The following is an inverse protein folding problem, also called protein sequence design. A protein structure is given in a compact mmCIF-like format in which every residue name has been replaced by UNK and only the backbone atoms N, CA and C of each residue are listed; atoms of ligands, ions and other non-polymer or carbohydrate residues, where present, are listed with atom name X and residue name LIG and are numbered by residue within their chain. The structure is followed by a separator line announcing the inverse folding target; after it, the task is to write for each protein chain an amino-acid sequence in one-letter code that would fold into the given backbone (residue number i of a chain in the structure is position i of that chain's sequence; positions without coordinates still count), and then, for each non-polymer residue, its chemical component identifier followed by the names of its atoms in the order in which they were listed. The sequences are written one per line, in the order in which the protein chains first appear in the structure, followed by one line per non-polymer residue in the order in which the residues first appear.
data_IF_333434965197
#
_entry.id   IF_333434965197
#
_cell.length_a   1.000
_cell.length_b   1.000
_cell.length_c   1.000
_cell.angle_alpha   90.00
_cell.angle_beta   90.00
_cell.angle_gamma   90.00
#
_symmetry.space_group_name_H-M   'P 1'
#
loop_
_entity.id
_entity.type
_entity.pdbx_description
1 polymer ?
#
# COMPACT_ATOMS: atom_id res chain seq x y z
N UNK A 1 -3.83 -11.19 1.06
CA UNK A 1 -3.21 -9.90 1.34
C UNK A 1 -0.92 -10.59 0.96
N UNK A 2 -0.79 -9.76 0.21
CA UNK A 2 1.09 -10.49 0.17
C UNK A 2 1.73 -9.59 0.66
N UNK A 3 3.05 -9.81 1.14
CA UNK A 3 3.93 -8.95 1.73
C UNK A 3 5.18 -9.01 0.73
N UNK A 4 5.45 -8.70 -0.32
CA UNK A 4 6.52 -9.13 -0.87
C UNK A 4 7.93 -8.12 -0.68
N UNK A 5 8.72 -9.15 0.54
CA UNK A 5 9.71 -8.57 0.82
C UNK A 5 11.11 -8.45 -0.25
N UNK A 6 12.05 -7.32 -0.21
CA UNK A 6 13.15 -7.14 -0.81
C UNK A 6 14.68 -7.05 -0.09
N UNK A 7 14.99 -7.89 0.73
CA UNK A 7 15.74 -7.64 2.21
C UNK A 7 16.97 -6.99 1.70
N UNK A 8 17.74 -6.83 0.76
CA UNK A 8 18.74 -6.12 0.11
C UNK A 8 18.53 -4.87 -0.20
N UNK A 9 17.31 -4.49 -0.49
CA UNK A 9 16.94 -2.73 -0.75
C UNK A 9 15.94 -2.15 0.17
N UNK A 10 15.52 -3.32 1.39
CA UNK A 10 15.17 -2.81 2.99
C UNK A 10 13.45 -1.97 2.01
N UNK A 11 13.06 -2.75 1.29
CA UNK A 11 11.46 -2.62 0.60
C UNK A 11 10.48 -3.51 0.88
N UNK A 12 9.56 -3.47 1.11
CA UNK A 12 8.33 -3.82 0.25
C UNK A 12 7.39 -3.96 -0.26
N UNK A 13 6.45 -4.77 -1.16
CA UNK A 13 5.63 -4.42 -1.44
C UNK A 13 4.39 -5.18 -1.33
N UNK A 14 3.08 -4.54 -0.94
CA UNK A 14 1.92 -4.99 -0.44
C UNK A 14 0.59 -5.12 -1.75
N UNK A 15 0.90 -6.56 -2.07
CA UNK A 15 -0.64 -6.87 -3.03
C UNK A 15 -1.42 -7.46 -2.41
N UNK A 16 -2.76 -6.24 -3.16
CA UNK A 16 -4.20 -6.74 -1.94
C UNK A 16 -5.26 -6.88 -3.14
N UNK A 17 -5.48 -8.41 -2.82
CA UNK A 17 -7.17 -8.75 -3.75
C UNK A 17 -7.95 -8.25 -2.72
N UNK A 18 -8.50 -7.33 -3.02
CA UNK A 18 -9.37 -6.93 -2.34
C UNK A 18 -11.03 -7.44 -2.86
N UNK A 19 -11.37 -8.29 -2.73
CA UNK A 19 -12.69 -8.79 -3.11
C UNK A 19 -13.76 -8.41 -2.58
N UNK A 20 -13.64 -8.08 -1.15
CA UNK A 20 -14.54 -7.62 0.20
C UNK A 20 -14.66 -5.85 0.35
N UNK A 21 -15.03 -5.45 -0.58
CA UNK A 21 -15.12 -4.01 -0.02
C UNK A 21 -15.90 -3.77 1.16
N UNK A 22 -16.44 -4.67 1.82
CA UNK A 22 -17.49 -4.46 3.51
C UNK A 22 -16.46 -4.95 4.40
N UNK A 23 -15.28 -5.58 4.00
CA UNK A 23 -14.13 -5.75 5.02
C UNK A 23 -13.62 -4.44 5.18
N UNK A 24 -13.41 -3.20 4.04
CA UNK A 24 -12.83 -2.33 4.29
C UNK A 24 -13.53 -1.31 4.88
N UNK A 25 -14.84 -1.62 4.80
CA UNK A 25 -15.67 0.00 5.10
C UNK A 25 -15.72 -0.54 6.75
N UNK A 26 -15.59 -1.59 7.12
CA UNK A 26 -15.78 -1.95 8.77
C UNK A 26 -14.23 -1.84 9.43
N UNK A 27 -13.34 -1.44 8.41
CA UNK A 27 -11.95 -0.92 9.47
C UNK A 27 -10.97 -2.14 9.63
N UNK A 28 -11.51 -3.07 9.40
CA UNK A 28 -10.23 -4.18 9.11
C UNK A 28 -9.30 -3.90 8.07
N UNK A 29 -9.19 -3.55 6.92
CA UNK A 29 -8.28 -3.18 6.71
C UNK A 29 -7.10 -2.36 6.92
N UNK A 30 -7.64 -1.47 7.76
CA UNK A 30 -6.76 -0.01 8.22
C UNK A 30 -6.21 -0.94 9.28
N UNK A 31 -6.42 -1.81 10.39
CA UNK A 31 -6.16 -2.33 11.54
C UNK A 31 -5.01 -2.96 11.02
N UNK A 32 -5.45 -3.75 9.79
CA UNK A 32 -4.27 -5.23 9.56
C UNK A 32 -3.58 -4.52 8.95
N UNK A 33 -3.27 -3.45 7.91
CA UNK A 33 -2.29 -2.62 7.37
C UNK A 33 -1.59 -1.85 8.74
N UNK A 34 -2.10 -1.10 9.09
CA UNK A 34 -0.86 -0.77 10.64
C UNK A 34 -0.11 -1.81 10.96
N UNK A 35 -0.58 -2.70 11.37
CA UNK A 35 -0.22 -3.90 12.02
C UNK A 35 1.00 -4.42 10.85
N UNK A 36 1.00 -4.64 9.85
CA UNK A 36 1.91 -5.14 8.98
C UNK A 36 2.54 -3.87 8.56
N UNK A 37 2.85 -2.75 8.77
CA UNK A 37 3.99 -1.76 8.47
C UNK A 37 4.37 -1.58 10.18
N UNK A 38 3.92 -1.80 11.03
CA UNK A 38 4.42 -2.07 12.25
C UNK A 38 5.94 -3.25 12.17
N UNK A 39 4.91 -4.09 12.14
CA UNK A 39 5.86 -5.08 11.48
C UNK A 39 7.38 -4.97 11.03
N UNK A 40 6.87 -4.39 9.17
CA UNK A 40 7.82 -4.27 8.55
C UNK A 40 8.50 -2.95 9.02
N UNK A 41 8.36 -2.46 9.39
CA UNK A 41 9.18 -0.78 9.86
C UNK A 41 10.41 -1.63 11.10
N UNK A 42 9.35 -2.05 12.17
CA UNK A 42 9.92 -2.73 13.31
C UNK A 42 10.63 -3.67 13.55
N UNK A 43 10.02 -4.89 12.90
CA UNK A 43 10.75 -6.06 13.11
C UNK A 43 11.69 -6.37 11.91
N UNK A 44 11.35 -5.78 10.64
CA UNK A 44 12.06 -6.14 9.87
C UNK A 44 12.62 -5.27 8.88
N UNK A 45 12.87 -3.75 9.71
CA UNK A 45 13.74 -2.72 9.67
C UNK A 45 13.64 -2.31 8.15
N UNK A 46 13.15 -2.29 7.28
CA UNK A 46 12.15 -2.26 6.17
C UNK A 46 12.00 -0.37 6.42
N UNK A 47 13.08 0.06 4.73
CA UNK A 47 13.29 1.54 4.74
C UNK A 47 11.53 1.98 3.88
N UNK A 48 10.80 1.66 3.07
CA UNK A 48 9.92 1.51 2.45
C UNK A 48 9.00 0.73 2.27
N UNK A 49 7.51 0.83 1.74
CA UNK A 49 6.50 -0.11 1.54
C UNK A 49 5.58 0.63 1.08
N UNK A 50 5.32 -0.08 -0.35
CA UNK A 50 4.47 0.52 -1.62
C UNK A 50 3.13 -0.48 -1.56
N UNK A 51 2.52 0.00 -2.29
CA UNK A 51 0.83 -0.72 -2.67
C UNK A 51 0.61 0.28 -3.72
N UNK A 52 -0.09 -0.61 -4.65
CA UNK A 52 -0.89 -0.25 -5.78
C UNK A 52 -2.14 -0.51 -5.36
N UNK A 53 -3.60 0.45 -5.67
CA UNK A 53 -4.54 0.02 -6.10
C UNK A 53 -5.38 0.50 -7.02
N UNK A 54 -6.46 0.15 -7.55
CA UNK A 54 -7.35 0.94 -8.85
C UNK A 54 -7.65 2.48 -8.64
N UNK A 55 -7.13 3.15 -9.83
CA UNK A 55 -7.50 5.01 -9.11
C UNK A 55 -9.12 5.01 -8.71
N UNK A 56 -9.93 3.94 -9.28
CA UNK A 56 -11.94 4.05 -9.49
C UNK A 56 -11.58 3.09 -7.35
N UNK A 57 -10.74 2.67 -7.00
CA UNK A 57 -11.01 2.06 -5.43
C UNK A 57 -11.12 3.06 -4.37
N UNK A 58 -12.08 4.01 -4.52
CA UNK A 58 -12.44 5.00 -3.29
C UNK A 58 -11.77 4.66 -1.94
N UNK A 59 -12.08 3.40 -1.74
CA UNK A 59 -11.80 2.65 -0.03
C UNK A 59 -10.72 2.50 -0.16
N UNK A 60 -9.61 1.80 -0.52
CA UNK A 60 -8.17 1.85 -0.93
C UNK A 60 -7.52 3.15 -0.51
N UNK A 61 -8.26 4.32 -1.71
CA UNK A 61 -7.64 5.69 -1.64
C UNK A 61 -7.64 6.06 -0.32
N UNK A 62 -8.58 6.20 0.58
CA UNK A 62 -9.41 6.55 2.01
C UNK A 62 -8.64 5.88 2.91
N UNK A 63 -8.04 4.33 2.87
CA UNK A 63 -7.41 4.07 4.21
C UNK A 63 -5.80 4.55 3.53
N UNK A 64 -5.34 4.30 2.62
CA UNK A 64 -3.81 4.88 2.83
C UNK A 64 -3.87 5.93 2.87
N UNK A 65 -4.60 7.07 2.35
CA UNK A 65 -4.64 8.56 2.64
C UNK A 65 -4.69 8.58 4.33
N UNK A 66 -5.30 7.84 5.32
CA UNK A 66 -5.29 8.06 6.52
C UNK A 66 -4.11 7.55 7.06
N UNK A 67 -3.25 6.59 6.51
CA UNK A 67 -2.20 6.08 7.18
C UNK A 67 -0.88 7.08 7.00
N UNK A 68 -1.19 8.14 5.51
CA UNK A 68 -0.24 9.19 5.30
C UNK A 68 0.16 8.31 4.27
N UNK A 69 0.12 7.61 3.48
CA UNK A 69 0.83 7.27 2.63
C UNK A 69 1.16 8.31 1.48
N UNK A 70 2.19 8.23 0.74
CA UNK A 70 2.15 9.73 -0.61
C UNK A 70 2.14 8.47 -1.58
N UNK A 71 1.16 9.36 -2.27
CA UNK A 71 1.46 8.97 -3.82
C UNK A 71 2.73 8.81 -4.55
N UNK A 72 3.59 8.40 -5.24
CA UNK A 72 4.56 8.13 -6.14
C UNK A 72 4.18 7.82 -7.81
N UNK A 73 2.53 7.78 -8.16
CA UNK A 73 2.58 7.34 -9.62
C UNK A 73 1.43 7.20 -9.72
N UNK A 74 0.74 7.16 -11.33
CA UNK A 74 -0.27 6.95 -11.69
C UNK A 74 0.19 6.10 -12.88
N UNK A 75 -0.07 4.64 -13.25
CA UNK A 75 0.07 4.61 -14.36
C UNK A 75 -1.10 4.07 -15.01
N UNK A 76 -1.15 4.44 -16.21
CA UNK A 76 -2.47 4.72 -17.04
C UNK A 76 -3.02 3.40 -17.64
N UNK A 77 -4.08 2.73 -17.75
CA UNK A 77 -4.40 1.72 -18.27
C UNK A 77 -3.85 0.34 -17.71
N UNK A 78 -3.03 0.32 -16.42
CA UNK A 78 -2.43 -0.81 -15.60
C UNK A 78 -3.15 -2.05 -15.40
N UNK A 79 -4.28 -1.99 -15.08
CA UNK A 79 -5.44 -3.54 -14.59
C UNK A 79 -6.36 -3.67 -15.51
N UNK A 80 -7.09 -4.34 -15.88
CA UNK A 80 -8.33 -4.55 -16.54
C UNK A 80 -9.03 -5.30 -15.25
N UNK A 81 -10.25 -4.38 -15.26
CA UNK A 81 -11.20 -4.81 -13.64
C UNK A 81 -12.51 -5.90 -14.40
N UNK A 82 -13.23 -6.12 -13.61
CA UNK A 82 -14.32 -7.13 -13.75
C UNK A 82 -14.97 -7.09 -15.12
N UNK A 83 -15.32 -6.12 -15.63
CA UNK A 83 -16.09 -5.36 -16.43
C UNK A 83 -15.31 -5.11 -17.90
N UNK A 84 -13.95 -5.83 -17.84
CA UNK A 84 -13.21 -5.92 -19.20
C UNK A 84 -12.64 -4.40 -19.27
N UNK A 85 -12.64 -3.70 -18.57
CA UNK A 85 -12.25 -2.18 -18.74
C UNK A 85 -10.90 -1.87 -17.96
N UNK A 86 -9.82 -1.28 -18.91
CA UNK A 86 -8.92 -0.56 -18.42
C UNK A 86 -8.84 0.67 -17.24
N UNK A 87 -8.09 0.00 -16.52
CA UNK A 87 -8.50 1.42 -15.13
C UNK A 87 -7.16 1.43 -14.66
N UNK A 88 -6.44 2.86 -14.50
CA UNK A 88 -5.60 3.44 -14.11
C UNK A 88 -5.20 2.55 -12.44
N UNK A 89 -3.64 2.49 -12.13
CA UNK A 89 -3.10 2.43 -11.06
C UNK A 89 -2.70 3.45 -9.94
N UNK A 90 -3.02 3.41 -9.39
CA UNK A 90 -2.16 4.55 -8.03
C UNK A 90 -0.80 3.99 -7.41
N UNK A 91 -0.12 4.56 -7.33
CA UNK A 91 1.29 3.60 -6.04
C UNK A 91 1.56 4.65 -5.35
N UNK A 92 1.35 4.07 -4.18
CA UNK A 92 1.81 5.15 -3.05
C UNK A 92 2.74 4.18 -2.14
N UNK A 93 3.00 4.91 -1.67
CA UNK A 93 4.19 3.97 -0.69
C UNK A 93 4.62 5.05 0.45
N UNK A 94 4.57 4.28 1.87
CA UNK A 94 4.80 4.88 2.72
C UNK A 94 6.08 4.57 3.34
N UNK A 95 7.29 5.58 4.31
CA UNK A 95 8.66 5.43 4.48
C UNK A 95 8.67 5.27 6.02
N UNK A 96 9.47 4.63 6.59
CA UNK A 96 9.71 4.52 7.95
C UNK A 96 10.25 5.79 8.41
N UNK A 97 9.82 5.61 9.30
CA UNK A 97 10.02 7.16 10.42
C UNK A 97 11.41 6.98 10.71
N UNK A 98 11.98 6.14 11.28
CA UNK A 98 13.70 6.14 11.20
C UNK A 98 14.05 6.70 9.63
N UNK A 99 13.87 6.19 9.23
CA UNK A 99 14.77 7.33 7.79
C UNK A 99 14.94 8.58 7.30
N UNK A 100 14.39 9.39 8.43
CA UNK A 100 14.30 11.05 8.66
C UNK A 100 15.00 11.50 9.50
N UNK A 101 15.86 10.68 10.37
CA UNK A 101 16.97 10.37 11.18
C UNK A 101 18.00 10.29 10.95
N UNK A 102 18.67 9.47 9.60
CA UNK A 102 19.34 9.46 9.37
C UNK A 102 20.46 10.24 8.16
N UNK A 103 19.44 11.63 7.78
CA UNK A 103 19.65 12.06 6.37
C UNK A 103 20.43 13.30 7.17
N UNK A 104 21.91 13.79 7.35
CA UNK A 104 22.73 14.55 7.52
C UNK A 104 23.72 14.83 6.89
#
# INVERSE_FOLDING_TARGET
LLFNIHSIHMRAELSFLFYDKQEWSKGYGTEALEALLNYGFNELNLHRIVADYYATNTASEKVFGKLEFIVEGVFKDHFVNENNEFVDSIRVAKFSPRAQINEN
#
